data_IF_936062134801
#
_entry.id   IF_936062134801
#
_cell.length_a   1.000
_cell.length_b   1.000
_cell.length_c   1.000
_cell.angle_alpha   90.00
_cell.angle_beta   90.00
_cell.angle_gamma   90.00
#
_symmetry.space_group_name_H-M   'P 1'
#
loop_
_entity.id
_entity.type
_entity.pdbx_description
1 polymer ?
#
# COMPACT_ATOMS: atom_id res chain seq x y z
N UNK A 1 17.13 -14.54 -14.47
CA UNK A 1 15.86 -13.59 -14.90
C UNK A 1 14.54 -14.07 -14.12
N UNK A 2 14.08 -15.06 -14.50
CA UNK A 2 12.99 -15.77 -14.14
C UNK A 2 12.68 -15.35 -12.51
N UNK A 3 14.11 -15.71 -11.47
CA UNK A 3 13.71 -16.09 -10.34
C UNK A 3 13.38 -14.32 -9.11
N UNK A 4 13.69 -13.14 -10.00
CA UNK A 4 13.30 -12.02 -10.00
C UNK A 4 12.43 -11.39 -10.00
N UNK A 5 11.82 -12.04 -11.38
CA UNK A 5 10.07 -12.10 -11.98
C UNK A 5 9.27 -11.57 -10.50
N UNK A 6 9.40 -12.08 -9.54
CA UNK A 6 8.02 -11.82 -8.47
C UNK A 6 8.30 -10.41 -7.60
N UNK A 7 9.59 -10.44 -7.83
CA UNK A 7 10.26 -8.66 -7.16
C UNK A 7 10.00 -7.94 -7.46
N UNK A 8 10.24 -8.31 -8.80
CA UNK A 8 10.16 -6.72 -10.05
C UNK A 8 8.56 -6.61 -10.29
N UNK A 9 7.88 -7.93 -9.90
CA UNK A 9 6.22 -7.34 -9.89
C UNK A 9 5.75 -6.86 -8.58
N UNK A 10 6.06 -7.53 -7.50
CA UNK A 10 5.80 -6.72 -6.26
C UNK A 10 6.02 -5.34 -6.69
N UNK A 11 7.24 -4.78 -7.06
CA UNK A 11 7.66 -3.16 -6.74
C UNK A 11 6.69 -2.56 -7.69
N UNK A 12 6.66 -3.25 -9.20
CA UNK A 12 5.22 -2.77 -10.14
C UNK A 12 4.37 -2.10 -9.41
N UNK A 13 3.87 -3.32 -8.81
CA UNK A 13 2.32 -3.26 -8.50
C UNK A 13 1.94 -2.42 -7.14
N UNK A 14 2.72 -2.80 -6.49
CA UNK A 14 3.10 -1.89 -5.04
C UNK A 14 3.04 -0.18 -5.31
N UNK A 15 4.25 0.31 -6.55
CA UNK A 15 4.29 1.85 -6.39
C UNK A 15 3.34 2.16 -7.51
N UNK A 16 2.71 1.13 -8.33
CA UNK A 16 1.43 1.42 -8.76
C UNK A 16 0.58 1.71 -7.98
N UNK A 17 -0.03 0.59 -7.07
CA UNK A 17 -1.06 1.36 -5.57
C UNK A 17 -0.57 2.35 -5.16
N UNK A 18 0.15 2.62 -4.62
CA UNK A 18 0.44 4.14 -3.64
C UNK A 18 0.45 4.85 -4.68
N UNK A 19 0.91 4.77 -6.12
CA UNK A 19 0.85 6.07 -6.78
C UNK A 19 -1.01 6.48 -7.20
N UNK A 20 -1.81 5.21 -7.56
CA UNK A 20 -2.87 5.42 -7.62
C UNK A 20 -3.86 5.65 -6.47
N UNK A 21 -3.59 5.63 -4.99
CA UNK A 21 -4.27 6.08 -3.68
C UNK A 21 -3.58 7.52 -3.74
N UNK A 22 -2.33 7.79 -4.11
CA UNK A 22 -1.96 9.84 -3.95
C UNK A 22 -2.78 10.34 -5.15
N UNK A 23 -3.32 9.69 -6.33
CA UNK A 23 -4.14 10.28 -7.53
C UNK A 23 -5.22 10.09 -7.29
N UNK A 24 -6.26 9.09 -6.52
CA UNK A 24 -7.55 8.90 -6.26
C UNK A 24 -8.06 10.22 -5.04
N UNK A 25 -6.89 10.10 -4.26
CA UNK A 25 -6.77 11.78 -3.55
C UNK A 25 -6.81 12.83 -3.60
N UNK A 26 -5.70 12.46 -3.83
CA UNK A 26 -5.64 14.49 -4.88
C UNK A 26 -6.86 14.77 -5.99
N UNK A 27 -7.23 13.56 -6.76
CA UNK A 27 -8.58 13.79 -7.31
C UNK A 27 -9.74 14.43 -6.19
N UNK A 28 -9.97 13.83 -5.12
CA UNK A 28 -11.18 14.06 -4.28
C UNK A 28 -11.08 15.12 -3.16
N UNK A 29 -9.82 15.55 -3.61
CA UNK A 29 -9.40 17.04 -2.64
C UNK A 29 -9.44 18.50 -3.60
N UNK A 30 -8.94 18.14 -5.11
CA UNK A 30 -8.67 19.35 -5.65
C UNK A 30 -10.02 19.55 -6.96
N UNK A 31 -10.97 18.49 -6.57
CA UNK A 31 -12.28 18.54 -7.52
C UNK A 31 -12.68 17.79 -8.39
N UNK A 32 -12.91 16.22 -8.16
CA UNK A 32 -13.64 15.37 -8.87
C UNK A 32 -14.62 16.07 -9.49
N UNK A 33 -14.73 15.71 -11.05
CA UNK A 33 -15.72 16.11 -11.92
C UNK A 33 -17.19 15.33 -11.37
N UNK A 34 -18.19 16.45 -11.75
CA UNK A 34 -19.41 15.73 -10.97
C UNK A 34 -19.93 14.63 -11.79
N UNK A 35 -19.43 14.11 -12.47
CA UNK A 35 -19.80 12.49 -13.09
C UNK A 35 -19.11 11.47 -12.24
N UNK A 36 -18.46 11.81 -11.55
CA UNK A 36 -17.58 10.85 -10.32
C UNK A 36 -18.23 10.79 -9.15
N UNK A 37 -18.96 9.77 -8.78
CA UNK A 37 -20.12 9.48 -7.83
C UNK A 37 -18.86 8.81 -6.78
N UNK A 38 -19.39 9.11 -5.42
CA UNK A 38 -19.00 8.40 -4.18
C UNK A 38 -19.02 6.85 -4.39
N UNK A 39 -19.83 6.12 -4.72
CA UNK A 39 -19.58 4.68 -5.25
C UNK A 39 -18.00 4.51 -6.63
N UNK A 40 -17.96 4.86 -7.33
CA UNK A 40 -17.31 4.77 -8.05
C UNK A 40 -15.88 5.57 -7.75
N UNK A 41 -15.74 5.98 -6.76
CA UNK A 41 -14.25 6.22 -6.25
C UNK A 41 -14.05 5.10 -5.40
N UNK A 42 -15.19 4.50 -4.49
CA UNK A 42 -15.06 3.43 -3.64
C UNK A 42 -15.01 1.86 -4.57
N UNK A 43 -14.67 1.94 -5.54
CA UNK A 43 -14.65 0.96 -6.51
C UNK A 43 -13.04 1.32 -6.91
N UNK A 44 -13.11 2.42 -7.20
CA UNK A 44 -11.61 2.35 -7.72
C UNK A 44 -10.40 2.06 -6.09
N UNK A 45 -10.88 2.81 -4.84
CA UNK A 45 -9.97 2.24 -4.00
C UNK A 45 -9.89 1.06 -3.67
N UNK A 46 -11.18 -0.15 -4.26
CA UNK A 46 -10.81 -1.46 -3.82
C UNK A 46 -9.96 -2.21 -4.55
N UNK A 47 -10.22 -1.21 -6.16
CA UNK A 47 -9.34 -1.86 -7.30
C UNK A 47 -7.75 -1.46 -6.67
N UNK A 48 -7.28 -0.21 -6.51
CA UNK A 48 -6.03 -0.17 -5.43
C UNK A 48 -5.77 -1.58 -4.36
N UNK A 49 -6.37 -1.33 -3.39
CA UNK A 49 -6.26 -2.71 -2.56
C UNK A 49 -6.10 -4.29 -3.08
N UNK A 50 -6.95 -4.75 -4.28
CA UNK A 50 -6.54 -5.71 -4.93
C UNK A 50 -5.42 -5.61 -5.66
N UNK A 51 -4.96 -4.56 -6.60
CA UNK A 51 -3.42 -4.11 -6.99
C UNK A 51 -2.62 -4.35 -5.75
N UNK A 52 -2.23 -4.26 -4.73
CA UNK A 52 -1.16 -3.96 -3.60
C UNK A 52 -1.32 -5.61 -3.08
N UNK A 53 -2.60 -6.21 -2.82
CA UNK A 53 -2.52 -7.34 -2.59
C UNK A 53 -1.89 -8.43 -3.20
N UNK A 54 -2.19 -7.89 -4.66
CA UNK A 54 -1.47 -9.26 -5.66
C UNK A 54 0.22 -8.78 -5.35
N UNK A 55 0.20 -7.62 -5.29
CA UNK A 55 1.97 -7.23 -5.37
C UNK A 55 2.09 -7.85 -3.60
N UNK A 56 1.34 -8.04 -2.73
CA UNK A 56 1.91 -8.63 -1.97
C UNK A 56 2.38 -10.44 -1.98
N UNK A 57 0.65 -10.95 -2.66
CA UNK A 57 1.09 -12.59 -2.80
C UNK A 57 2.44 -12.77 -3.80
N UNK A 58 2.85 -12.16 -4.76
CA UNK A 58 4.05 -11.74 -5.48
C UNK A 58 5.50 -11.67 -4.59
N UNK A 59 4.86 -11.05 -3.49
CA UNK A 59 6.48 -10.89 -2.92
C UNK A 59 6.18 -12.15 -1.75
N UNK A 60 5.57 -12.94 -1.33
CA UNK A 60 5.44 -14.10 -0.66
C UNK A 60 6.38 -14.98 -1.30
N UNK A 61 6.10 -15.72 -2.45
CA UNK A 61 6.65 -16.40 -3.20
C UNK A 61 7.89 -16.05 -3.32
N UNK A 62 8.50 -15.01 -3.48
CA UNK A 62 9.96 -14.69 -3.66
C UNK A 62 10.71 -14.68 -2.28
N UNK A 63 9.96 -14.51 -0.81
CA UNK A 63 10.78 -15.26 0.54
C UNK A 63 10.50 -16.53 0.76
N UNK A 64 9.54 -17.19 -0.10
CA UNK A 64 9.41 -18.85 -0.12
C UNK A 64 8.39 -19.03 1.01
N UNK A 65 8.15 -18.42 2.52
CA UNK A 65 7.26 -18.30 3.03
C UNK A 65 6.62 -17.18 3.62
N UNK A 66 5.56 -17.13 3.83
CA UNK A 66 4.42 -15.68 4.97
C UNK A 66 5.24 -15.91 6.36
N UNK A 67 5.38 -16.97 6.82
CA UNK A 67 5.75 -17.05 7.84
C UNK A 67 7.25 -16.27 8.11
N UNK A 68 8.08 -15.91 7.15
CA UNK A 68 9.35 -15.53 7.01
C UNK A 68 9.17 -13.78 7.56
N UNK A 69 8.36 -13.28 6.56
CA UNK A 69 7.98 -12.26 7.03
C UNK A 69 8.03 -11.45 8.08
N UNK A 70 6.99 -12.49 9.00
CA UNK A 70 7.16 -11.95 10.40
C UNK A 70 8.53 -11.88 11.20
N UNK A 71 9.54 -13.42 11.14
CA UNK A 71 10.72 -13.18 11.20
C UNK A 71 11.35 -11.85 11.02
N UNK A 72 11.22 -11.34 9.43
CA UNK A 72 11.88 -9.90 9.37
C UNK A 72 11.48 -8.75 10.04
N UNK A 73 10.23 -9.06 10.51
CA UNK A 73 9.69 -7.67 11.70
C UNK A 73 10.94 -7.56 12.85
N UNK A 74 11.54 -8.81 13.21
CA UNK A 74 12.26 -8.56 14.12
C UNK A 74 13.55 -7.96 14.55
N UNK A 75 13.97 -7.38 12.82
CA UNK A 75 14.71 -6.38 12.49
C UNK A 75 14.40 -4.91 12.23
N UNK A 76 13.18 -4.45 12.37
CA UNK A 76 12.52 -3.32 12.05
C UNK A 76 13.31 -2.13 12.72
N UNK A 77 13.72 -1.17 11.57
CA UNK A 77 14.63 -0.31 12.09
C UNK A 77 16.52 -0.61 11.64
N UNK A 78 16.29 -1.54 11.81
CA UNK A 78 17.96 -2.34 11.28
C UNK A 78 18.30 -2.90 9.27
N UNK A 79 17.34 -2.96 9.48
CA UNK A 79 17.35 -3.93 7.70
C UNK A 79 16.08 -2.90 6.81
N UNK A 80 16.64 -2.73 5.63
CA UNK A 80 15.96 -2.16 4.74
C UNK A 80 14.78 -3.19 4.88
N UNK A 81 14.57 -3.96 4.35
CA UNK A 81 13.75 -5.54 3.51
C UNK A 81 12.69 -5.11 5.16
N UNK A 82 12.67 -5.26 6.35
CA UNK A 82 11.88 -4.98 7.71
C UNK A 82 11.05 -3.85 7.38
N UNK A 83 11.77 -2.72 7.11
CA UNK A 83 11.23 -1.59 7.32
C UNK A 83 9.83 -1.53 6.15
N UNK A 84 10.49 -1.96 4.88
CA UNK A 84 9.46 -2.02 3.45
C UNK A 84 8.61 -3.32 3.67
N UNK A 85 8.82 -4.05 4.39
CA UNK A 85 7.68 -5.38 5.01
C UNK A 85 6.67 -4.39 5.70
N UNK A 86 6.83 -3.59 7.35
CA UNK A 86 6.27 -2.94 7.61
C UNK A 86 5.28 -1.92 7.18
N UNK A 87 5.91 -1.41 6.68
CA UNK A 87 5.44 0.11 5.69
C UNK A 87 4.68 -0.18 4.80
N UNK A 88 4.93 -1.00 4.09
CA UNK A 88 3.98 -1.76 2.65
C UNK A 88 2.68 -2.68 3.62
N UNK A 89 2.77 -3.41 4.91
CA UNK A 89 1.47 -3.87 5.82
C UNK A 89 0.74 -3.07 6.19
N UNK A 90 1.28 -2.09 6.72
CA UNK A 90 0.96 -0.74 7.22
C UNK A 90 0.15 0.34 6.42
N UNK A 91 0.39 0.10 5.00
CA UNK A 91 -0.27 1.08 3.72
C UNK A 91 -1.74 0.35 3.82
N UNK A 92 -1.08 -1.10 3.36
CA UNK A 92 -2.41 -2.09 2.75
C UNK A 92 -3.75 -2.28 3.77
N UNK A 93 -3.14 -1.88 4.87
CA UNK A 93 -3.72 -1.82 6.26
C UNK A 93 -4.99 -0.79 6.13
N UNK A 94 -3.92 0.33 6.67
CA UNK A 94 -4.67 1.82 6.61
C UNK A 94 -5.22 2.20 5.86
N UNK A 95 -4.99 1.74 4.19
CA UNK A 95 -5.57 2.43 3.10
C UNK A 95 -7.03 1.20 2.74
N UNK A 96 -6.76 0.05 3.48
CA UNK A 96 -7.67 -0.61 3.48
C UNK A 96 -8.83 -0.79 4.42
N UNK A 97 -8.42 -0.02 5.30
CA UNK A 97 -9.56 0.34 6.97
C UNK A 97 -9.94 1.36 6.54
N UNK A 98 -9.66 2.43 6.07
CA UNK A 98 -10.54 3.87 5.22
C UNK A 98 -11.10 3.33 4.68
N UNK A 99 -10.81 2.36 3.32
CA UNK A 99 -12.24 1.95 2.12
C UNK A 99 -13.18 1.31 3.25
N UNK A 100 -13.01 0.39 4.12
CA UNK A 100 -13.77 -0.54 4.72
C UNK A 100 -15.24 0.48 5.89
N UNK A 101 -14.02 1.80 6.17
CA UNK A 101 -15.04 2.27 7.31
C UNK A 101 -16.15 3.34 6.46
N UNK A 102 -15.21 3.87 5.20
CA UNK A 102 -16.07 4.47 4.04
C UNK A 102 -17.16 3.57 3.85
N UNK A 103 -17.09 2.63 3.36
CA UNK A 103 -18.45 1.59 3.35
C UNK A 103 -19.36 1.31 3.69
N UNK A 104 -18.71 0.59 4.91
CA UNK A 104 -19.55 0.58 6.37
C UNK A 104 -20.30 1.78 7.26
N UNK A 105 -19.58 2.98 6.53
CA UNK A 105 -20.19 4.36 6.77
C UNK A 105 -20.19 4.35 8.87
N UNK A 106 -18.71 3.43 8.97
CA UNK A 106 -18.60 3.26 10.59
C UNK A 106 -17.46 4.53 10.84
N UNK A 107 -17.99 4.98 12.28
CA UNK A 107 -17.57 6.43 12.73
C UNK A 107 -17.57 7.82 11.96
N UNK A 108 -16.78 8.80 13.01
CA UNK A 108 -17.23 10.09 12.40
C UNK A 108 -16.30 10.13 11.09
N UNK A 109 -16.87 11.46 10.44
CA UNK A 109 -15.82 11.67 8.83
C UNK A 109 -14.37 11.98 8.88
N UNK A 110 -14.33 12.64 10.40
CA UNK A 110 -13.21 13.49 11.05
C UNK A 110 -12.17 11.71 10.97
N UNK A 111 -12.50 10.87 11.71
CA UNK A 111 -12.05 9.51 11.93
C UNK A 111 -11.31 8.67 10.53
N UNK A 112 -12.37 8.96 9.52
CA UNK A 112 -11.99 8.05 8.21
C UNK A 112 -11.01 9.22 7.69
N UNK A 113 -11.48 10.43 7.61
CA UNK A 113 -10.12 11.61 7.07
C UNK A 113 -8.79 11.56 7.81
N UNK A 114 -8.81 10.99 9.12
CA UNK A 114 -7.58 10.88 10.39
C UNK A 114 -7.07 9.51 9.27
N UNK A 115 -7.61 8.42 9.11
CA UNK A 115 -7.44 6.94 8.82
C UNK A 115 -6.62 6.99 7.45
N UNK A 116 -7.19 8.07 6.51
CA UNK A 116 -6.91 8.47 4.72
C UNK A 116 -5.51 9.09 5.32
N UNK A 117 -5.73 10.17 5.98
CA UNK A 117 -4.21 10.65 6.28
C UNK A 117 -3.06 9.93 6.19
N UNK A 118 -3.17 9.56 7.07
CA UNK A 118 -2.35 8.17 7.74
C UNK A 118 -1.64 7.02 6.71
N UNK A 119 -3.22 6.60 5.95
CA UNK A 119 -2.43 5.74 4.73
C UNK A 119 -1.66 6.55 3.32
N UNK A 120 -1.58 7.85 3.38
CA UNK A 120 -1.02 8.62 2.09
C UNK A 120 0.55 8.68 2.61
N UNK A 121 0.07 9.03 4.06
CA UNK A 121 2.02 9.49 4.71
C UNK A 121 2.63 8.16 4.70
N UNK A 122 1.84 6.83 4.91
CA UNK A 122 2.81 5.47 5.14
C UNK A 122 2.51 5.19 3.81
N UNK A 123 2.51 5.51 2.60
CA UNK A 123 2.25 5.00 1.24
C UNK A 123 3.77 5.96 0.65
N UNK A 124 4.04 7.13 0.86
CA UNK A 124 5.10 8.13 0.88
C UNK A 124 6.00 7.48 1.51
N UNK A 125 5.98 6.67 2.82
CA UNK A 125 6.98 6.26 3.62
C UNK A 125 7.55 5.05 3.16
N UNK A 126 6.39 4.39 2.43
CA UNK A 126 7.08 2.94 2.17
C UNK A 126 7.79 2.80 0.63
N UNK A 127 7.12 3.77 -0.22
CA UNK A 127 8.21 4.04 -1.50
C UNK A 127 9.59 4.48 -0.99
N UNK A 128 10.04 4.80 -0.25
CA UNK A 128 11.04 5.60 0.23
C UNK A 128 11.93 3.80 1.29
N UNK A 129 11.14 3.17 1.63
CA UNK A 129 11.49 1.92 2.45
C UNK A 129 11.93 0.91 1.34
N UNK A 130 11.02 0.46 0.09
CA UNK A 130 11.10 0.32 -1.20
C UNK A 130 12.77 0.68 -1.88
N UNK A 131 12.99 1.84 -1.96
CA UNK A 131 14.08 2.27 -2.83
C UNK A 131 15.29 2.13 -2.00
N UNK A 132 15.52 2.11 -0.42
CA UNK A 132 16.08 1.82 0.37
C UNK A 132 16.75 0.31 0.41
N UNK A 133 15.85 -0.64 -0.38
CA UNK A 133 16.18 -2.36 -0.69
C UNK A 133 17.13 -2.20 -2.03
N UNK A 134 16.59 -1.34 -2.65
CA UNK A 134 17.68 -1.66 -3.97
C UNK A 134 19.02 -0.92 -3.71
N UNK A 135 19.14 -0.41 -2.51
CA UNK A 135 20.59 0.19 -2.30
C UNK A 135 21.21 -0.25 -1.17
N UNK A 136 20.98 -1.50 -1.36
CA UNK A 136 22.17 -2.65 -0.45
C UNK A 136 23.11 -2.77 -1.57
N UNK A 137 24.32 -2.92 -0.68
CA UNK A 137 25.52 -3.11 -2.22
C UNK A 137 25.27 -4.58 -1.64
N UNK A 138 25.94 -5.29 -3.01
CA UNK A 138 25.81 -6.75 -2.88
C UNK A 138 27.34 -6.98 -3.61
#
# INVERSE_FOLDING_TARGET
MLYEAPLVAFTVLAQTAVGAHLTVNAFEKFGKPPRVTEPRMNIARFAILVVMGLGFLFSTTHLGSPLRAFNALNRVGSAALSNEILTGASFLSLAGLYWLLTILKIGSEGVRKIVNWLSIAVGVIFMFAMANVYQIET
#
